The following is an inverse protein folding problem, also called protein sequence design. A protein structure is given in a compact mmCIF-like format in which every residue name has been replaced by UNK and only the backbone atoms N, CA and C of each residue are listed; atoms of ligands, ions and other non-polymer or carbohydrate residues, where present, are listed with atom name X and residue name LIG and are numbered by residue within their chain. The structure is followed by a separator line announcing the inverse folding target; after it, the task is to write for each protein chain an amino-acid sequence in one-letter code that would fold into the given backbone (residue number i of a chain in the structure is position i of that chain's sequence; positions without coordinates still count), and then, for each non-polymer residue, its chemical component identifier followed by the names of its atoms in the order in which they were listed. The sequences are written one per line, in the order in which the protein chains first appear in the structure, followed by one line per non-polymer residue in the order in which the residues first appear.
data_IF_648270180740
#
_entry.id   IF_648270180740
#
_cell.length_a   1.000
_cell.length_b   1.000
_cell.length_c   1.000
_cell.angle_alpha   90.00
_cell.angle_beta   90.00
_cell.angle_gamma   90.00
#
_symmetry.space_group_name_H-M   'P 1'
#
loop_
_entity.id
_entity.type
_entity.pdbx_description
1 polymer ?
#
# COMPACT_ATOMS: atom_id res chain seq x y z
N UNK A 1 -28.50 -10.48 19.80
CA UNK A 1 -27.59 -11.23 18.57
C UNK A 1 -27.41 -10.57 17.54
N UNK A 2 -27.67 -9.53 17.54
CA UNK A 2 -27.07 -8.18 16.09
C UNK A 2 -25.27 -7.76 16.80
N UNK A 3 -25.30 -7.53 18.14
CA UNK A 3 -24.82 -6.97 19.14
C UNK A 3 -23.32 -7.98 18.98
N UNK A 4 -23.37 -9.44 19.34
CA UNK A 4 -22.39 -9.81 19.38
C UNK A 4 -21.52 -10.22 18.06
N UNK A 5 -22.42 -10.16 17.24
CA UNK A 5 -22.03 -10.62 15.24
C UNK A 5 -21.08 -9.41 15.16
N UNK A 6 -21.14 -8.08 15.47
CA UNK A 6 -20.96 -6.49 15.44
C UNK A 6 -19.43 -6.90 16.13
N UNK A 7 -19.18 -7.27 17.25
CA UNK A 7 -18.25 -7.06 18.47
C UNK A 7 -17.43 -8.71 17.81
N UNK A 8 -17.95 -9.68 17.26
CA UNK A 8 -16.58 -10.65 16.98
C UNK A 8 -16.00 -10.38 16.00
N UNK A 9 -17.15 -9.00 14.43
CA UNK A 9 -16.52 -8.58 13.63
C UNK A 9 -15.34 -7.51 13.92
N UNK A 10 -15.47 -6.43 14.60
CA UNK A 10 -14.28 -6.16 14.80
C UNK A 10 -12.92 -6.21 14.90
N UNK A 11 -12.59 -7.04 15.84
CA UNK A 11 -11.49 -7.13 16.24
C UNK A 11 -11.11 -8.16 14.84
N UNK A 12 -11.58 -9.05 13.72
CA UNK A 12 -11.41 -9.41 13.02
C UNK A 12 -10.95 -8.40 11.90
N UNK A 13 -11.51 -7.40 11.48
CA UNK A 13 -11.77 -6.55 10.33
C UNK A 13 -10.51 -5.69 10.92
N UNK A 14 -10.15 -5.13 11.89
CA UNK A 14 -8.82 -4.90 12.30
C UNK A 14 -7.56 -5.42 12.31
N UNK A 15 -8.03 -6.65 12.33
CA UNK A 15 -6.72 -7.73 11.60
C UNK A 15 -6.65 -7.61 10.24
N UNK A 16 -7.53 -7.51 9.41
CA UNK A 16 -7.58 -7.59 8.24
C UNK A 16 -7.04 -5.91 7.60
N UNK A 17 -7.14 -4.93 8.09
CA UNK A 17 -7.18 -3.36 7.86
C UNK A 17 -5.79 -3.14 7.99
N UNK A 18 -4.85 -4.12 9.51
CA UNK A 18 -3.42 -4.07 9.51
C UNK A 18 -2.82 -4.61 8.73
N UNK A 19 -3.28 -6.04 8.07
CA UNK A 19 -2.88 -6.73 7.21
C UNK A 19 -2.42 -6.16 5.86
N UNK A 20 -3.64 -5.53 5.23
CA UNK A 20 -3.30 -4.36 4.37
C UNK A 20 -2.69 -3.00 4.19
N UNK A 21 -2.89 -2.90 5.66
CA UNK A 21 -2.00 -1.88 5.71
C UNK A 21 -0.07 -2.21 5.35
N UNK A 22 0.01 -3.60 6.13
CA UNK A 22 1.33 -3.84 5.59
C UNK A 22 1.68 -4.26 4.71
N UNK A 23 0.71 -4.75 3.39
CA UNK A 23 0.97 -4.89 2.32
C UNK A 23 1.32 -3.48 2.14
N UNK A 24 0.58 -2.59 1.71
CA UNK A 24 0.61 -1.34 1.27
C UNK A 24 2.23 -0.67 1.98
N UNK A 25 2.31 -0.85 3.29
CA UNK A 25 4.03 -0.43 3.39
C UNK A 25 4.67 -0.76 2.50
N UNK A 26 4.90 -2.40 2.40
CA UNK A 26 5.95 -3.22 1.92
C UNK A 26 6.06 -2.76 0.42
N UNK A 27 4.77 -2.51 -0.40
CA UNK A 27 4.63 -2.40 -1.61
C UNK A 27 5.10 -0.52 -1.76
N UNK A 28 4.76 0.15 -0.73
CA UNK A 28 5.42 1.55 -1.14
C UNK A 28 6.91 1.63 -0.91
N UNK A 29 7.72 0.76 0.39
CA UNK A 29 8.85 0.75 0.39
C UNK A 29 9.67 0.03 -1.05
N UNK A 30 9.08 -0.71 -1.63
CA UNK A 30 9.72 -1.61 -2.77
C UNK A 30 9.20 -0.53 -4.42
N UNK A 31 8.29 0.36 -4.13
CA UNK A 31 8.02 1.78 -5.83
C UNK A 31 8.19 2.78 -5.21
N UNK A 32 8.69 3.31 -3.71
CA UNK A 32 9.36 4.62 -3.58
C UNK A 32 10.47 4.07 -2.90
N UNK A 33 10.93 2.72 -2.23
CA UNK A 33 12.52 2.90 -2.54
C UNK A 33 13.45 2.34 -2.95
N UNK A 34 13.10 0.85 -2.92
CA UNK A 34 13.86 -0.03 -3.90
C UNK A 34 14.05 0.60 -5.72
N UNK A 35 12.92 0.39 -6.42
CA UNK A 35 13.15 0.69 -7.56
C UNK A 35 13.72 2.42 -8.04
N UNK A 36 13.37 3.46 -7.32
CA UNK A 36 14.11 4.84 -7.33
C UNK A 36 15.40 4.47 -6.63
N UNK A 37 15.96 3.67 -6.38
CA UNK A 37 17.59 3.41 -5.76
C UNK A 37 18.22 2.92 -6.97
N UNK A 38 17.63 1.90 -7.93
CA UNK A 38 17.97 1.05 -8.83
C UNK A 38 17.71 1.72 -9.64
N UNK A 39 17.37 2.70 -10.46
CA UNK A 39 16.92 3.59 -11.79
C UNK A 39 17.31 4.92 -11.99
N UNK A 40 17.22 5.84 -10.36
CA UNK A 40 17.40 7.02 -10.59
C UNK A 40 18.88 7.46 -10.72
N UNK A 41 19.60 7.49 -11.48
CA UNK A 41 20.82 8.71 -11.05
C UNK A 41 20.50 9.93 -10.72
N UNK A 42 21.29 10.49 -10.03
CA UNK A 42 20.77 11.64 -9.15
C UNK A 42 22.05 12.21 -9.60
N UNK A 43 21.56 13.59 -10.84
CA UNK A 43 22.23 14.26 -11.50
C UNK A 43 22.25 13.94 -12.88
N UNK A 44 21.85 13.07 -12.90
CA UNK A 44 22.10 12.96 -14.40
C UNK A 44 20.60 11.84 -15.10
N UNK A 45 19.62 12.57 -15.65
CA UNK A 45 18.52 12.05 -16.37
C UNK A 45 19.03 11.41 -17.40
N UNK A 46 19.06 11.63 -18.72
CA UNK A 46 20.15 10.72 -19.91
C UNK A 46 20.47 8.88 -19.40
N UNK A 47 20.87 9.24 -18.16
CA UNK A 47 21.74 7.68 -17.41
C UNK A 47 20.38 7.25 -16.89
N UNK A 48 19.18 7.94 -16.42
CA UNK A 48 18.26 7.54 -15.19
C UNK A 48 17.23 7.02 -16.53
N UNK A 49 17.16 7.09 -17.72
CA UNK A 49 16.19 7.05 -18.84
C UNK A 49 16.72 5.83 -19.75
N UNK A 50 18.00 5.74 -19.81
CA UNK A 50 18.97 4.25 -20.52
C UNK A 50 18.67 2.87 -19.00
N UNK A 51 18.49 3.33 -17.97
CA UNK A 51 18.59 2.49 -16.65
C UNK A 51 16.89 2.26 -16.77
N UNK A 52 15.93 3.30 -16.78
CA UNK A 52 15.22 2.45 -16.81
C UNK A 52 14.75 1.58 -18.30
N UNK A 53 15.30 1.72 -19.72
CA UNK A 53 15.10 0.72 -20.40
C UNK A 53 15.87 -0.25 -20.28
N UNK A 54 17.08 -0.54 -19.53
CA UNK A 54 17.64 -1.79 -19.22
C UNK A 54 16.64 -2.46 -18.76
N UNK A 55 16.43 -1.62 -17.21
CA UNK A 55 15.59 -2.33 -16.40
C UNK A 55 14.07 -1.96 -16.46
N UNK A 56 13.35 -2.04 -17.57
CA UNK A 56 11.98 -2.37 -17.72
C UNK A 56 11.27 -2.93 -17.12
N UNK A 57 11.43 -4.05 -16.86
CA UNK A 57 10.87 -5.51 -15.84
C UNK A 57 11.06 -4.63 -14.54
N UNK A 58 11.62 -4.31 -13.99
CA UNK A 58 11.85 -3.81 -12.52
C UNK A 58 10.74 -2.06 -12.52
N UNK A 59 11.12 -1.61 -13.42
CA UNK A 59 10.04 -0.60 -13.57
C UNK A 59 8.67 -1.60 -13.59
N UNK A 60 8.33 -2.16 -14.56
CA UNK A 60 7.08 -2.36 -14.84
C UNK A 60 6.53 -3.19 -13.39
N UNK A 61 7.66 -3.79 -12.76
CA UNK A 61 6.68 -4.65 -11.46
C UNK A 61 6.82 -3.63 -10.12
N UNK A 62 7.42 -2.55 -10.53
CA UNK A 62 7.52 -1.38 -9.55
C UNK A 62 5.59 -0.39 -9.56
N UNK A 63 5.40 -0.28 -11.25
CA UNK A 63 4.43 0.38 -11.39
C UNK A 63 3.24 -0.79 -10.71
N UNK A 64 3.46 -1.87 -11.14
CA UNK A 64 2.15 -3.23 -10.62
C UNK A 64 1.90 -3.06 -9.41
N UNK A 65 3.09 -3.09 -8.51
CA UNK A 65 2.98 -3.03 -7.37
C UNK A 65 2.38 -1.58 -6.49
N UNK A 66 2.55 -0.42 -7.56
CA UNK A 66 1.89 0.67 -7.06
C UNK A 66 0.55 0.81 -6.99
N UNK A 67 0.07 -0.19 -8.23
CA UNK A 67 -1.27 -0.12 -8.49
C UNK A 67 -1.99 -1.20 -7.66
N UNK A 68 -1.74 -2.19 -7.39
CA UNK A 68 -1.63 -2.88 -5.85
C UNK A 68 -2.18 -2.34 -4.65
N UNK A 69 -1.11 -1.27 -3.90
CA UNK A 69 -0.84 -0.52 -3.05
C UNK A 69 -2.14 0.43 -3.28
N UNK A 70 -2.33 1.30 -4.27
CA UNK A 70 -3.76 1.82 -4.45
C UNK A 70 -4.92 0.93 -4.37
N UNK A 71 -5.02 0.50 -5.20
CA UNK A 71 -6.63 -0.66 -4.90
C UNK A 71 -6.49 -1.22 -3.53
N UNK A 72 -5.54 -1.36 -2.96
CA UNK A 72 -6.11 -1.85 -0.92
C UNK A 72 -5.91 -0.74 -0.50
N UNK A 73 -5.50 1.02 -0.87
CA UNK A 73 -6.23 1.53 -0.05
C UNK A 73 -7.53 2.06 0.18
N UNK A 74 -8.35 1.99 -0.93
CA UNK A 74 -9.60 2.04 -1.02
C UNK A 74 -10.65 1.50 0.25
N UNK A 75 -10.34 -0.31 0.02
CA UNK A 75 -10.68 -0.76 1.12
C UNK A 75 -9.82 -0.70 2.94
N UNK A 76 -9.00 -0.35 2.66
CA UNK A 76 -8.42 0.19 4.09
C UNK A 76 -8.84 1.47 4.67
N UNK A 77 -8.74 2.29 3.74
CA UNK A 77 -9.63 3.78 4.30
C UNK A 77 -11.19 3.34 4.65
N UNK A 78 -12.01 2.86 4.34
CA UNK A 78 -13.40 2.04 4.59
C UNK A 78 -13.31 1.61 6.29
N UNK A 79 -12.14 0.70 6.51
CA UNK A 79 -11.99 0.06 7.32
C UNK A 79 -11.38 1.17 8.52
N UNK A 80 -10.96 1.67 8.28
CA UNK A 80 -10.19 2.87 9.05
C UNK A 80 -11.24 3.95 9.21
N UNK A 81 -12.40 4.45 8.42
CA UNK A 81 -13.27 5.05 8.95
C UNK A 81 -14.48 4.28 9.70
N UNK A 82 -14.37 2.81 9.55
CA UNK A 82 -15.78 2.15 10.28
C UNK A 82 -15.00 2.13 11.68
N UNK A 83 -13.71 2.01 11.93
CA UNK A 83 -12.64 1.84 13.33
C UNK A 83 -12.80 3.28 14.04
N UNK A 84 -12.27 4.61 13.11
CA UNK A 84 -12.42 6.03 14.03
C UNK A 84 -13.81 6.37 14.06
N UNK A 85 -14.97 5.72 13.55
CA UNK A 85 -16.51 6.06 13.34
C UNK A 85 -17.12 5.40 15.33
N UNK A 86 -16.38 4.23 15.07
CA UNK A 86 -16.59 3.74 16.63
C UNK A 86 -15.93 4.77 17.83
N UNK A 87 -14.87 4.73 17.51
CA UNK A 87 -13.75 5.40 18.50
C UNK A 87 -14.52 6.80 19.11
N UNK A 88 -15.06 8.16 18.27
CA UNK A 88 -15.60 9.11 18.46
C UNK A 88 -16.74 9.50 18.97
N UNK A 89 -17.61 7.81 19.04
CA UNK A 89 -18.72 8.17 19.93
C UNK A 89 -18.34 7.45 21.53
N UNK A 90 -17.43 7.94 21.99
CA UNK A 90 -17.23 7.97 23.48
C UNK A 90 -17.39 9.32 24.00
#
# INVERSE_FOLDING_TARGET
MKEQIAEASLPFKARIGGFLYLIIIIGGLFGAGYVPSTIVVHGDPAATVNNILTNESLYRFGLGVHIIVVLCNIPLAAIFYDLFKFANKR
#
